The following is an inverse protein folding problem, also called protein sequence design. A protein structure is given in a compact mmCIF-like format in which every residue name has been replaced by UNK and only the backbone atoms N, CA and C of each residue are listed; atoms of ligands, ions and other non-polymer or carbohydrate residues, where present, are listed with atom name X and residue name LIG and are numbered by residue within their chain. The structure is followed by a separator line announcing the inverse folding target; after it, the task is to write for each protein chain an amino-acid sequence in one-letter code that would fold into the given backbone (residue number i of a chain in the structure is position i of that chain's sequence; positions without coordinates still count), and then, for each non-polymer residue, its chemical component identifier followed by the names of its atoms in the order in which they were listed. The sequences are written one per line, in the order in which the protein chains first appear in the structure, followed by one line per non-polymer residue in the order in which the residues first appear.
data_IF_252921404750
#
_entry.id   IF_252921404750
#
_cell.length_a   1.000
_cell.length_b   1.000
_cell.length_c   1.000
_cell.angle_alpha   90.00
_cell.angle_beta   90.00
_cell.angle_gamma   90.00
#
_symmetry.space_group_name_H-M   'P 1'
#
loop_
_entity.id
_entity.type
_entity.pdbx_description
1 polymer ?
#
# COMPACT_ATOMS: atom_id res chain seq x y z
N UNK A 1 28.60 -36.30 -38.75
CA UNK A 1 28.59 -35.22 -39.89
C UNK A 1 29.02 -34.34 -39.49
N UNK A 2 29.96 -33.28 -40.12
CA UNK A 2 30.75 -32.56 -39.65
C UNK A 2 30.32 -30.63 -39.18
N UNK A 3 30.71 -30.46 -38.10
CA UNK A 3 30.54 -29.19 -37.89
C UNK A 3 31.20 -28.13 -38.99
N UNK A 4 30.58 -26.54 -39.32
CA UNK A 4 31.03 -25.33 -39.90
C UNK A 4 32.36 -24.78 -39.02
N UNK A 5 32.71 -24.31 -39.97
CA UNK A 5 34.44 -23.42 -39.27
C UNK A 5 34.16 -21.81 -38.56
N UNK A 6 34.65 -21.77 -37.77
CA UNK A 6 35.05 -20.53 -37.50
C UNK A 6 35.52 -19.30 -37.90
N UNK A 7 34.79 -18.05 -38.26
CA UNK A 7 34.98 -16.78 -38.87
C UNK A 7 36.38 -15.76 -38.26
N UNK A 8 37.06 -15.42 -38.81
CA UNK A 8 38.05 -14.45 -37.88
C UNK A 8 37.83 -13.31 -37.42
N UNK A 9 38.50 -12.97 -36.59
CA UNK A 9 38.36 -11.28 -35.74
C UNK A 9 39.04 -10.49 -36.80
N UNK A 10 38.48 -9.24 -36.83
CA UNK A 10 39.37 -8.33 -37.60
C UNK A 10 40.03 -7.41 -36.20
N UNK A 11 40.85 -6.80 -36.36
CA UNK A 11 41.31 -5.56 -34.52
C UNK A 11 41.25 -4.89 -35.94
N UNK A 12 40.66 -3.63 -35.54
CA UNK A 12 40.97 -2.16 -36.50
C UNK A 12 41.64 -1.48 -35.38
N UNK A 13 42.70 -1.32 -35.96
CA UNK A 13 43.41 0.13 -35.51
C UNK A 13 42.78 1.71 -35.23
N UNK A 14 43.54 2.25 -33.91
CA UNK A 14 42.87 3.36 -33.53
C UNK A 14 44.02 4.58 -33.96
N UNK A 15 43.77 5.16 -35.23
CA UNK A 15 44.58 5.98 -35.62
C UNK A 15 44.24 7.76 -34.13
N UNK A 16 45.57 8.00 -33.43
CA UNK A 16 45.51 9.68 -33.48
C UNK A 16 45.86 10.32 -34.02
N UNK A 17 44.72 11.05 -34.23
CA UNK A 17 44.82 12.78 -34.87
C UNK A 17 45.15 13.31 -33.68
N UNK A 18 46.08 13.95 -34.06
CA UNK A 18 46.64 15.66 -32.66
C UNK A 18 46.20 16.41 -33.97
N UNK A 19 45.08 17.22 -32.92
CA UNK A 19 44.78 18.60 -33.37
C UNK A 19 45.75 19.97 -32.91
N UNK A 20 45.77 20.46 -33.56
CA UNK A 20 46.72 21.63 -32.80
C UNK A 20 45.46 22.66 -32.83
N UNK A 21 45.19 23.34 -31.56
CA UNK A 21 43.98 24.35 -31.36
C UNK A 21 44.81 25.61 -31.30
N UNK A 22 44.98 26.34 -31.92
CA UNK A 22 45.26 27.92 -31.93
C UNK A 22 44.58 28.57 -30.59
N UNK A 23 45.37 29.12 -29.32
CA UNK A 23 45.12 29.94 -28.45
C UNK A 23 44.32 31.53 -29.05
N UNK A 24 43.25 31.77 -29.29
CA UNK A 24 42.74 33.33 -29.51
C UNK A 24 42.89 33.63 -27.84
N UNK A 25 43.69 34.83 -27.47
CA UNK A 25 43.71 35.66 -26.52
C UNK A 25 42.30 36.68 -26.37
N UNK A 26 41.26 36.36 -25.78
CA UNK A 26 40.37 37.33 -25.60
C UNK A 26 40.18 38.23 -24.27
N UNK A 27 40.82 39.56 -24.30
CA UNK A 27 41.02 40.15 -22.39
C UNK A 27 39.40 39.73 -22.62
N UNK A 28 39.21 39.27 -21.17
CA UNK A 28 38.43 38.88 -20.41
C UNK A 28 38.42 40.34 -19.09
N UNK A 29 36.71 41.10 -18.85
CA UNK A 29 36.90 41.78 -17.86
C UNK A 29 35.97 41.22 -16.84
N UNK A 30 36.28 41.85 -15.63
CA UNK A 30 36.11 40.95 -14.44
C UNK A 30 34.31 40.82 -14.31
N UNK A 31 35.08 38.77 -14.10
CA UNK A 31 33.06 38.25 -14.19
C UNK A 31 32.91 38.10 -12.49
N UNK A 32 32.01 38.97 -11.90
CA UNK A 32 31.51 39.21 -10.90
C UNK A 32 31.00 37.70 -10.70
N UNK A 33 31.65 36.91 -10.07
CA UNK A 33 31.35 35.22 -9.63
C UNK A 33 30.87 35.57 -7.68
N UNK A 34 29.18 35.64 -8.37
CA UNK A 34 28.50 35.54 -7.04
C UNK A 34 29.09 34.19 -6.10
N UNK A 35 29.93 34.15 -4.95
CA UNK A 35 29.57 32.78 -4.49
C UNK A 35 29.07 32.07 -4.53
N UNK A 36 29.58 30.34 -4.39
CA UNK A 36 28.03 29.78 -4.47
C UNK A 36 27.04 29.44 -3.48
N UNK A 37 25.85 30.09 -3.88
CA UNK A 37 24.74 30.10 -2.50
C UNK A 37 24.94 28.26 -1.64
N UNK A 38 25.58 27.80 -1.04
CA UNK A 38 25.41 27.02 -0.15
C UNK A 38 24.35 26.54 0.20
N UNK A 39 22.50 25.18 -0.17
CA UNK A 39 21.95 25.38 0.02
C UNK A 39 21.89 25.40 1.72
N UNK A 40 20.70 25.99 2.49
CA UNK A 40 20.77 25.54 4.01
C UNK A 40 20.46 24.19 3.61
N UNK A 41 21.71 23.78 5.23
CA UNK A 41 21.51 22.32 5.30
C UNK A 41 19.82 22.09 5.74
N UNK A 42 19.51 20.69 4.55
CA UNK A 42 17.91 20.49 5.17
C UNK A 42 17.92 19.35 6.76
N UNK A 43 17.53 19.95 7.96
CA UNK A 43 17.21 19.30 8.71
C UNK A 43 16.06 18.05 8.69
N UNK A 44 16.42 16.48 8.77
CA UNK A 44 15.58 15.70 8.88
C UNK A 44 14.84 16.13 9.72
N UNK A 45 13.50 15.97 8.79
CA UNK A 45 12.28 15.94 9.99
C UNK A 45 12.25 14.72 10.96
N UNK A 46 12.29 15.01 12.33
CA UNK A 46 11.97 13.87 13.32
C UNK A 46 10.15 13.82 13.28
N UNK A 47 9.78 12.78 13.03
CA UNK A 47 8.19 12.27 12.85
C UNK A 47 8.02 11.42 14.42
N UNK A 48 7.29 12.09 15.30
CA UNK A 48 7.08 11.86 16.47
C UNK A 48 5.84 10.82 16.72
N UNK A 49 5.31 9.67 17.16
CA UNK A 49 4.35 8.87 17.08
C UNK A 49 3.10 9.68 17.69
N UNK A 50 2.16 9.64 16.87
CA UNK A 50 0.99 10.40 17.46
C UNK A 50 0.92 11.78 17.10
N UNK A 51 1.47 12.13 16.44
CA UNK A 51 1.43 13.74 15.51
C UNK A 51 1.45 12.75 14.24
N UNK A 52 0.60 14.42 13.69
CA UNK A 52 0.01 14.53 11.93
C UNK A 52 1.24 15.71 11.22
N UNK A 53 1.62 14.86 10.48
CA UNK A 53 2.51 15.78 9.35
C UNK A 53 1.47 15.74 8.44
N UNK A 54 1.70 16.47 7.68
CA UNK A 54 0.70 17.35 6.35
C UNK A 54 2.24 17.23 4.96
N UNK A 55 1.52 16.63 3.90
CA UNK A 55 1.78 17.40 2.52
C UNK A 55 1.42 18.23 1.69
N UNK A 56 1.73 18.49 0.67
CA UNK A 56 1.25 20.09 -0.33
C UNK A 56 -0.22 20.24 0.12
N UNK A 57 -0.93 21.39 0.66
CA UNK A 57 -1.94 21.98 0.90
C UNK A 57 -2.86 21.00 1.80
N UNK A 58 -2.07 20.11 2.43
CA UNK A 58 -2.89 19.37 3.71
C UNK A 58 -3.57 18.02 2.96
N UNK A 59 -3.32 17.52 1.43
CA UNK A 59 -4.26 16.99 0.73
C UNK A 59 -3.80 15.37 1.03
N UNK A 60 -2.40 15.05 1.49
CA UNK A 60 -2.54 14.03 2.26
C UNK A 60 -1.50 14.24 3.74
N UNK A 61 -1.80 13.69 5.07
CA UNK A 61 -1.84 13.32 6.26
C UNK A 61 -0.71 12.28 6.58
N UNK A 62 0.06 12.40 7.42
CA UNK A 62 0.38 11.02 7.86
C UNK A 62 0.31 11.09 9.18
N UNK A 63 0.06 10.73 9.89
CA UNK A 63 -0.17 10.19 11.29
C UNK A 63 0.97 9.49 11.86
N UNK A 64 2.18 9.98 12.29
CA UNK A 64 3.17 8.86 12.67
C UNK A 64 3.03 7.67 14.16
N UNK A 65 3.82 7.07 13.64
CA UNK A 65 3.92 5.54 14.56
C UNK A 65 4.82 5.50 14.97
N UNK A 66 4.93 4.16 16.15
CA UNK A 66 5.87 3.36 16.24
C UNK A 66 5.47 2.03 16.97
N UNK A 67 4.31 1.60 15.94
CA UNK A 67 4.05 0.52 16.03
C UNK A 67 4.36 -0.20 14.44
N UNK A 68 4.20 -1.96 14.43
CA UNK A 68 4.51 -2.41 13.34
C UNK A 68 3.59 -2.55 12.54
N UNK A 69 2.40 -1.52 12.46
CA UNK A 69 1.07 -1.98 11.56
C UNK A 69 1.25 -0.12 10.80
N UNK A 70 0.73 -0.46 9.59
CA UNK A 70 0.39 0.77 9.28
C UNK A 70 -0.40 0.91 8.28
N UNK A 71 -1.73 1.45 8.29
CA UNK A 71 -3.02 1.93 7.98
C UNK A 71 -3.13 3.17 7.01
N UNK A 72 -4.36 2.87 6.09
CA UNK A 72 -4.38 3.85 5.20
C UNK A 72 -5.50 3.47 4.55
N UNK A 73 -5.96 5.12 4.57
CA UNK A 73 -7.45 5.42 3.92
C UNK A 73 -7.66 6.42 2.35
N UNK A 74 -7.54 5.61 1.31
CA UNK A 74 -7.16 6.12 0.43
C UNK A 74 -8.86 7.30 0.09
N UNK A 75 -9.75 6.47 0.23
CA UNK A 75 -11.32 7.51 -0.37
C UNK A 75 -12.01 7.88 0.59
N UNK A 76 -11.77 8.26 1.58
CA UNK A 76 -12.78 8.84 2.76
C UNK A 76 -12.53 10.82 2.44
N UNK A 77 -11.83 10.66 1.76
CA UNK A 77 -11.66 12.16 1.10
C UNK A 77 -12.40 12.63 0.67
N UNK A 78 -12.95 14.53 1.22
CA UNK A 78 -14.19 15.27 0.62
C UNK A 78 -13.68 16.76 0.05
N UNK A 79 -11.98 16.92 0.35
CA UNK A 79 -11.64 17.90 0.07
C UNK A 79 -11.73 18.45 -1.66
N UNK A 80 -12.22 19.33 -2.00
CA UNK A 80 -12.58 19.02 -3.68
C UNK A 80 -11.94 20.97 -4.11
N UNK A 81 -10.63 20.86 -4.40
CA UNK A 81 -9.97 22.03 -4.97
C UNK A 81 -10.37 22.20 -6.42
N UNK A 82 -10.59 23.52 -7.01
CA UNK A 82 -11.01 23.86 -7.98
C UNK A 82 -9.56 23.64 -9.31
N UNK A 83 -8.53 24.05 -8.48
CA UNK A 83 -7.47 23.73 -9.10
C UNK A 83 -6.64 22.17 -9.63
N UNK A 84 -7.88 21.23 -9.69
CA UNK A 84 -7.81 19.90 -9.79
C UNK A 84 -9.07 19.85 -10.56
N UNK A 85 -9.17 19.01 -11.96
CA UNK A 85 -10.43 18.73 -12.41
C UNK A 85 -10.96 17.28 -12.05
N UNK A 86 -12.71 17.25 -12.13
CA UNK A 86 -12.58 15.98 -11.47
C UNK A 86 -11.96 14.96 -12.58
N UNK A 87 -11.96 14.06 -12.11
CA UNK A 87 -11.74 12.38 -12.82
C UNK A 87 -13.15 12.04 -13.08
N UNK A 88 -12.74 11.67 -14.77
CA UNK A 88 -13.72 11.67 -15.58
C UNK A 88 -13.41 10.36 -16.44
N UNK A 89 -13.77 9.49 -16.85
CA UNK A 89 -13.58 8.33 -17.91
C UNK A 89 -12.57 8.62 -19.12
N UNK A 90 -12.88 10.05 -19.52
CA UNK A 90 -12.43 10.13 -20.86
C UNK A 90 -10.92 10.98 -20.60
N UNK A 91 -10.92 11.38 -19.01
CA UNK A 91 -10.11 12.50 -19.19
C UNK A 91 -8.54 10.94 -18.36
N UNK A 92 -9.29 10.10 -17.89
CA UNK A 92 -8.37 9.38 -17.24
C UNK A 92 -8.09 7.75 -18.04
N UNK A 93 -8.65 8.05 -19.37
CA UNK A 93 -8.05 6.88 -20.40
C UNK A 93 -8.72 5.88 -20.11
N UNK A 94 -10.22 5.67 -19.75
CA UNK A 94 -10.96 4.37 -19.70
C UNK A 94 -11.87 4.50 -18.21
N UNK A 95 -11.49 4.50 -17.29
CA UNK A 95 -12.51 4.23 -15.86
C UNK A 95 -12.06 5.33 -14.87
N UNK A 96 -12.63 5.68 -13.92
CA UNK A 96 -12.97 6.43 -13.55
C UNK A 96 -14.40 6.43 -11.96
N UNK A 97 -13.63 5.48 -10.90
CA UNK A 97 -14.69 5.29 -9.94
C UNK A 97 -14.14 6.70 -9.16
N UNK A 98 -15.32 7.58 -8.91
CA UNK A 98 -15.74 8.38 -8.19
C UNK A 98 -16.25 8.56 -6.84
N UNK A 99 -16.94 7.14 -6.46
CA UNK A 99 -17.68 7.18 -5.02
C UNK A 99 -16.59 7.01 -3.88
N UNK A 100 -17.32 8.05 -2.82
CA UNK A 100 -16.51 8.27 -1.66
C UNK A 100 -16.62 6.81 -0.54
N UNK A 101 -15.81 6.25 -0.11
CA UNK A 101 -15.31 5.30 0.97
C UNK A 101 -16.09 5.87 2.43
N UNK A 102 -17.25 6.18 2.46
CA UNK A 102 -17.79 7.16 4.00
C UNK A 102 -16.83 6.84 5.25
N UNK A 103 -16.56 7.27 5.92
CA UNK A 103 -15.82 7.33 7.54
C UNK A 103 -14.80 6.55 7.58
N UNK A 104 -14.51 5.97 6.05
CA UNK A 104 -13.13 5.52 6.19
C UNK A 104 -11.94 6.31 7.07
N UNK A 105 -11.72 7.23 6.60
CA UNK A 105 -10.78 8.55 7.82
C UNK A 105 -10.92 8.35 9.08
N UNK A 106 -12.35 8.64 9.51
CA UNK A 106 -12.71 8.53 10.69
C UNK A 106 -12.22 7.19 11.19
N UNK A 107 -12.63 6.00 10.85
CA UNK A 107 -12.48 4.77 11.07
C UNK A 107 -10.86 4.64 11.57
N UNK A 108 -9.80 4.84 10.73
CA UNK A 108 -8.62 4.33 10.80
C UNK A 108 -8.23 5.39 12.01
N UNK A 109 -7.96 6.39 12.49
CA UNK A 109 -8.14 7.26 13.21
C UNK A 109 -8.54 6.68 14.65
N UNK A 110 -9.90 6.19 14.66
CA UNK A 110 -10.10 5.29 15.59
C UNK A 110 -9.42 3.90 15.95
N UNK A 111 -9.40 3.63 14.87
CA UNK A 111 -7.91 2.25 14.87
C UNK A 111 -6.65 2.67 15.76
N UNK A 112 -6.31 4.04 15.21
CA UNK A 112 -4.63 4.83 15.35
C UNK A 112 -5.14 4.50 17.17
N UNK A 113 -5.85 5.27 17.95
CA UNK A 113 -6.64 5.58 18.96
C UNK A 113 -6.57 4.25 20.14
N UNK A 114 -7.52 3.25 19.80
CA UNK A 114 -7.89 2.13 20.01
C UNK A 114 -6.76 1.27 20.23
N UNK A 115 -5.76 1.03 19.22
CA UNK A 115 -4.52 0.69 19.78
C UNK A 115 -3.62 1.32 20.34
N UNK A 116 -3.31 2.29 20.34
CA UNK A 116 -2.61 3.32 21.12
C UNK A 116 -3.01 3.29 22.34
N UNK A 117 -4.30 3.24 22.99
CA UNK A 117 -4.49 2.73 24.29
C UNK A 117 -4.48 1.43 24.83
N UNK A 118 -4.79 0.25 23.84
CA UNK A 118 -4.20 -0.84 24.14
C UNK A 118 -2.64 -1.10 24.09
N UNK A 119 -2.10 -0.92 23.52
CA UNK A 119 -0.48 -1.17 23.67
C UNK A 119 0.47 -0.13 23.92
N UNK A 120 0.00 1.00 23.98
CA UNK A 120 0.93 1.67 24.52
C UNK A 120 1.68 2.51 23.04
N UNK A 121 1.26 1.97 21.73
CA UNK A 121 2.58 2.17 21.03
C UNK A 121 1.19 2.61 19.43
N UNK A 122 1.53 3.67 18.95
CA UNK A 122 1.01 3.95 17.68
C UNK A 122 1.19 3.31 16.53
N UNK A 123 -0.08 2.95 15.57
CA UNK A 123 -0.08 2.89 14.13
C UNK A 123 0.36 3.87 13.64
N UNK A 124 1.14 3.49 12.42
CA UNK A 124 1.20 4.76 11.21
C UNK A 124 0.04 4.72 10.70
N UNK A 125 -0.45 5.96 10.27
CA UNK A 125 -1.63 5.82 9.70
C UNK A 125 -1.70 7.21 8.40
N UNK A 126 -1.89 6.81 6.98
CA UNK A 126 -1.93 7.70 5.85
C UNK A 126 -3.52 8.09 5.55
N UNK A 127 -3.95 9.16 5.43
CA UNK A 127 -5.08 9.83 5.00
C UNK A 127 -5.19 10.30 3.89
N UNK A 128 -5.82 10.04 2.65
CA UNK A 128 -5.80 11.11 1.46
C UNK A 128 -7.01 11.90 1.79
N UNK A 129 -7.00 12.96 1.84
CA UNK A 129 -7.74 14.25 1.89
C UNK A 129 -9.17 14.82 0.81
N UNK A 130 -8.11 14.85 -0.37
CA UNK A 130 -9.05 14.62 -1.52
C UNK A 130 -9.82 14.07 -1.81
N UNK A 131 -11.01 14.15 -2.11
CA UNK A 131 -12.21 13.38 -2.58
C UNK A 131 -12.18 12.61 -3.97
N UNK A 132 -12.41 11.08 -3.89
CA UNK A 132 -12.08 10.58 -4.81
C UNK A 132 -12.48 10.59 -6.61
N UNK A 133 -13.32 11.87 -6.57
CA UNK A 133 -13.46 12.44 -7.66
C UNK A 133 -12.18 13.45 -8.11
N UNK A 134 -11.25 13.69 -7.51
CA UNK A 134 -9.94 14.63 -7.81
C UNK A 134 -8.71 13.69 -8.11
N UNK A 135 -8.59 12.48 -6.94
CA UNK A 135 -7.16 11.82 -6.51
C UNK A 135 -7.91 9.94 -6.23
N UNK A 136 -7.21 9.37 -7.08
CA UNK A 136 -7.72 8.04 -6.56
C UNK A 136 -6.32 7.57 -6.21
N UNK A 137 -5.89 7.70 -5.05
CA UNK A 137 -4.41 7.11 -4.87
C UNK A 137 -4.43 5.36 -4.87
N UNK A 138 -5.61 4.83 -5.00
CA UNK A 138 -5.58 3.19 -5.14
C UNK A 138 -5.37 3.05 -6.32
N UNK A 139 -4.96 3.74 -7.31
CA UNK A 139 -4.79 3.95 -9.24
C UNK A 139 -3.37 4.21 -9.50
N UNK A 140 -2.97 3.68 -10.94
CA UNK A 140 -1.82 4.06 -11.35
C UNK A 140 -2.15 5.35 -12.52
N UNK A 141 -1.09 6.22 -12.65
CA UNK A 141 -1.48 7.11 -13.83
C UNK A 141 -1.52 6.38 -15.10
N UNK A 142 -2.43 6.91 -15.86
CA UNK A 142 -3.26 8.22 -15.81
C UNK A 142 -4.49 7.90 -14.74
N UNK A 143 -4.90 6.78 -14.67
CA UNK A 143 -6.55 6.73 -13.89
C UNK A 143 -6.29 7.62 -12.51
N UNK A 144 -5.20 7.30 -11.92
CA UNK A 144 -5.22 8.24 -10.47
C UNK A 144 -5.60 9.60 -10.66
N UNK A 145 -4.97 10.63 -11.20
CA UNK A 145 -4.93 11.68 -11.22
C UNK A 145 -5.42 12.49 -12.48
N UNK A 146 -5.74 11.32 -13.80
CA UNK A 146 -6.29 11.95 -15.34
C UNK A 146 -5.23 12.92 -15.51
N UNK A 147 -3.51 12.76 -15.38
CA UNK A 147 -2.82 14.20 -15.95
C UNK A 147 -2.48 15.52 -14.93
N UNK A 148 -3.71 15.41 -14.10
CA UNK A 148 -3.32 16.80 -13.41
C UNK A 148 -2.07 16.66 -12.91
N UNK A 149 -1.15 17.52 -12.90
CA UNK A 149 0.42 17.81 -12.04
C UNK A 149 0.16 18.05 -10.49
N UNK A 150 -1.07 18.80 -9.56
CA UNK A 150 -1.15 18.83 -8.44
C UNK A 150 -1.92 17.50 -8.17
N UNK A 151 -2.68 16.78 -8.47
CA UNK A 151 -3.16 15.44 -8.08
C UNK A 151 -1.78 14.51 -8.73
N UNK A 152 -0.55 14.37 -9.36
CA UNK A 152 0.66 13.70 -9.29
C UNK A 152 0.67 13.64 -8.61
N UNK A 153 1.17 15.23 -7.90
CA UNK A 153 2.17 15.69 -6.65
C UNK A 153 1.51 14.96 -5.35
N UNK A 154 0.45 14.90 -5.07
CA UNK A 154 -0.01 14.38 -3.98
C UNK A 154 -0.35 13.06 -4.11
N UNK A 155 -0.18 12.33 -5.02
CA UNK A 155 -0.48 10.86 -5.37
C UNK A 155 1.22 10.70 -4.78
N UNK A 156 1.95 11.24 -5.23
CA UNK A 156 3.82 10.82 -4.66
C UNK A 156 3.77 10.83 -3.29
N UNK A 157 3.52 11.87 -3.16
CA UNK A 157 3.23 12.31 -1.28
C UNK A 157 2.94 11.26 -0.70
N UNK A 158 1.39 10.53 -1.18
CA UNK A 158 0.94 9.65 -0.46
C UNK A 158 1.96 8.12 -0.54
N UNK A 159 2.24 8.22 -1.70
CA UNK A 159 2.94 6.57 -1.51
C UNK A 159 4.63 7.14 -0.78
N UNK A 160 5.23 8.47 -0.74
CA UNK A 160 6.28 8.60 0.11
C UNK A 160 6.23 8.70 1.91
N UNK A 161 4.67 8.62 1.94
CA UNK A 161 4.36 8.90 3.43
C UNK A 161 4.39 7.28 3.89
N UNK A 162 3.83 6.17 2.87
CA UNK A 162 3.80 4.80 3.03
C UNK A 162 5.10 4.02 3.23
N UNK A 163 6.03 4.50 1.86
CA UNK A 163 7.42 4.21 1.91
C UNK A 163 8.15 4.50 3.38
N UNK A 164 7.76 5.67 4.13
CA UNK A 164 8.08 6.48 5.31
C UNK A 164 8.11 5.09 6.23
N UNK A 165 6.78 5.01 6.41
CA UNK A 165 6.45 3.93 7.50
C UNK A 165 6.71 2.54 7.20
N UNK A 166 6.94 2.76 6.13
CA UNK A 166 7.28 0.93 6.06
C UNK A 166 9.09 1.26 6.21
N UNK A 167 9.69 1.54 6.20
CA UNK A 167 11.31 2.51 6.52
C UNK A 167 11.15 1.82 7.98
N UNK A 168 9.95 2.82 8.57
CA UNK A 168 10.69 3.06 9.94
C UNK A 168 9.97 1.51 11.40
N UNK A 169 9.33 1.37 10.37
CA UNK A 169 8.51 -0.35 10.80
C UNK A 169 9.65 -1.92 10.27
N UNK A 170 10.07 -1.16 9.39
CA UNK A 170 11.54 -2.36 9.18
C UNK A 170 12.80 -2.07 9.85
N UNK A 171 12.62 -0.78 10.06
CA UNK A 171 13.69 -0.49 11.39
C UNK A 171 14.09 -0.78 12.39
N UNK A 172 12.42 -0.48 12.88
CA UNK A 172 12.19 -0.86 13.98
C UNK A 172 11.62 -1.85 14.70
N UNK A 173 11.33 -2.87 13.92
CA UNK A 173 10.57 -4.05 13.99
C UNK A 173 11.36 -5.56 13.25
N UNK A 174 11.72 -5.18 12.17
CA UNK A 174 12.21 -5.92 11.00
C UNK A 174 11.02 -6.71 9.75
N UNK A 175 9.71 -6.50 10.14
CA UNK A 175 8.53 -6.63 9.54
C UNK A 175 7.57 -6.20 10.06
N UNK A 176 6.66 -5.87 9.40
CA UNK A 176 5.09 -5.29 9.74
C UNK A 176 3.80 -5.73 8.90
N UNK A 177 3.01 -5.44 9.28
CA UNK A 177 1.70 -5.44 8.61
C UNK A 177 0.70 -4.23 8.47
N UNK A 178 0.47 -4.04 6.88
CA UNK A 178 0.11 -3.22 6.41
C UNK A 178 -1.48 -3.21 5.73
N UNK A 179 -2.45 -2.51 6.45
CA UNK A 179 -4.12 -2.56 6.08
C UNK A 179 -4.46 -1.53 5.47
N UNK A 180 -5.07 -1.68 3.67
CA UNK A 180 -5.64 -1.01 3.23
C UNK A 180 -6.91 -0.98 3.41
N UNK A 181 -7.66 0.69 4.19
CA UNK A 181 -9.06 0.28 4.55
C UNK A 181 -9.71 1.24 3.85
N UNK A 182 -10.80 0.31 2.82
CA UNK A 182 -11.58 0.90 2.53
C UNK A 182 -13.01 0.66 2.82
N UNK A 183 -13.62 0.84 2.09
CA UNK A 183 -15.59 0.44 2.21
C UNK A 183 -16.39 0.36 1.04
N UNK A 184 -16.79 -1.26 1.32
CA UNK A 184 -18.40 -1.31 0.11
C UNK A 184 -19.29 -1.01 0.43
N UNK A 185 -20.36 -1.39 -0.61
CA UNK A 185 -21.58 -0.92 -0.86
C UNK A 185 -22.55 -2.48 -1.06
N UNK A 186 -21.84 -3.39 -1.38
CA UNK A 186 -22.35 -4.75 -1.81
C UNK A 186 -23.56 -5.58 -0.85
N UNK A 187 -24.15 -5.94 -0.85
CA UNK A 187 -25.70 -6.51 -0.43
C UNK A 187 -25.42 -6.77 0.18
N UNK A 188 -24.41 -8.13 0.57
CA UNK A 188 -23.76 -9.00 1.43
C UNK A 188 -22.44 -8.46 2.72
N UNK A 189 -23.25 -7.67 3.79
CA UNK A 189 -22.69 -7.25 4.89
C UNK A 189 -21.51 -7.80 5.59
N UNK A 190 -20.67 -7.99 5.05
CA UNK A 190 -19.45 -9.16 5.64
C UNK A 190 -17.94 -7.88 5.00
N UNK A 191 -17.26 -8.03 5.94
CA UNK A 191 -15.67 -7.43 5.89
C UNK A 191 -15.18 -8.42 4.26
N UNK A 192 -14.61 -7.84 3.66
CA UNK A 192 -14.67 -8.47 2.76
C UNK A 192 -12.40 -8.33 2.52
N UNK A 193 -11.67 -9.36 2.43
CA UNK A 193 -10.16 -9.52 2.76
C UNK A 193 -9.24 -9.79 1.78
N UNK A 194 -9.24 -8.78 1.19
CA UNK A 194 -8.30 -8.56 -0.30
C UNK A 194 -7.17 -9.08 -0.31
N UNK A 195 -6.92 -10.35 -0.68
CA UNK A 195 -4.87 -11.03 -0.83
C UNK A 195 -4.53 -10.67 -2.46
N UNK A 196 -4.95 -10.02 -3.05
CA UNK A 196 -4.80 -10.22 -4.44
C UNK A 196 -5.43 -11.56 -5.05
N UNK A 197 -5.78 -12.10 -4.15
CA UNK A 197 -6.22 -13.95 -4.48
C UNK A 197 -7.91 -13.18 -4.79
N UNK A 198 -8.30 -14.23 -6.05
CA UNK A 198 -9.38 -13.51 -7.09
C UNK A 198 -10.39 -14.10 -6.52
N UNK A 199 -11.80 -13.88 -6.68
CA UNK A 199 -12.73 -14.89 -6.22
C UNK A 199 -12.55 -16.37 -6.88
N UNK A 200 -12.47 -16.40 -8.29
CA UNK A 200 -12.39 -17.69 -8.95
C UNK A 200 -11.18 -18.84 -8.24
N UNK A 201 -10.24 -17.88 -7.70
CA UNK A 201 -9.37 -18.75 -7.01
C UNK A 201 -9.36 -19.10 -5.75
N UNK A 202 -10.84 -18.24 -5.15
CA UNK A 202 -11.16 -18.65 -3.27
C UNK A 202 -12.57 -19.41 -3.98
N UNK A 203 -13.12 -19.96 -4.82
CA UNK A 203 -13.85 -20.73 -5.05
C UNK A 203 -13.68 -22.01 -5.30
N UNK A 204 -12.02 -22.46 -6.01
CA UNK A 204 -11.92 -23.50 -5.68
C UNK A 204 -11.82 -24.03 -4.23
N UNK A 205 -11.39 -25.60 -4.63
CA UNK A 205 -11.26 -26.14 -3.16
C UNK A 205 -9.67 -25.79 -2.09
N UNK A 206 -9.51 -25.97 -1.31
CA UNK A 206 -8.32 -26.02 -0.24
C UNK A 206 -7.10 -26.78 -1.28
N UNK A 207 -7.13 -27.89 -1.83
CA UNK A 207 -6.26 -28.75 -2.47
C UNK A 207 -5.73 -28.02 -3.70
N UNK A 208 -7.00 -27.58 -4.36
CA UNK A 208 -6.65 -26.52 -5.89
C UNK A 208 -5.26 -25.46 -5.18
N UNK A 209 -6.15 -24.51 -4.48
CA UNK A 209 -5.83 -23.34 -3.84
C UNK A 209 -3.85 -23.60 -3.61
N UNK A 210 -3.91 -24.60 -2.37
CA UNK A 210 -2.67 -24.95 -2.23
C UNK A 210 -1.40 -25.53 -3.16
N UNK A 211 -2.35 -26.16 -4.36
CA UNK A 211 -1.06 -26.29 -5.51
C UNK A 211 -1.27 -25.30 -6.58
N UNK A 212 -1.81 -23.78 -5.99
CA UNK A 212 -1.79 -23.12 -7.16
C UNK A 212 -0.22 -22.04 -6.70
N UNK A 213 0.51 -22.23 -6.61
CA UNK A 213 1.66 -21.85 -6.68
C UNK A 213 1.87 -19.93 -7.28
N UNK A 214 1.12 -19.90 -8.56
CA UNK A 214 1.44 -18.38 -9.30
C UNK A 214 0.27 -17.94 -7.95
N UNK A 215 -0.95 -18.44 -7.54
CA UNK A 215 -1.60 -17.71 -6.69
C UNK A 215 -1.42 -17.26 -5.50
N UNK A 216 -0.44 -17.71 -4.63
CA UNK A 216 0.33 -17.99 -3.51
C UNK A 216 1.57 -16.63 -3.50
N UNK A 217 2.47 -16.76 -4.35
CA UNK A 217 3.78 -15.73 -4.88
C UNK A 217 2.49 -14.98 -5.26
N UNK A 218 1.51 -14.55 -5.65
CA UNK A 218 1.08 -13.23 -5.72
C UNK A 218 0.75 -12.12 -4.14
N UNK A 219 0.43 -13.45 -3.45
CA UNK A 219 -0.40 -13.25 -2.59
C UNK A 219 -0.15 -11.71 -1.38
N UNK A 220 -0.83 -10.77 -1.19
CA UNK A 220 0.01 -10.02 -0.33
C UNK A 220 0.33 -10.57 0.87
N UNK A 221 0.28 -11.86 1.13
CA UNK A 221 0.95 -12.11 2.47
C UNK A 221 1.71 -13.12 2.32
N UNK A 222 2.46 -13.28 0.75
CA UNK A 222 3.47 -14.05 0.76
C UNK A 222 4.46 -14.52 2.23
N UNK A 223 5.16 -13.60 2.25
CA UNK A 223 6.65 -14.35 3.19
C UNK A 223 5.75 -14.13 4.54
N UNK A 224 4.47 -14.01 4.83
CA UNK A 224 3.81 -14.83 6.06
C UNK A 224 3.40 -16.28 5.88
N UNK A 225 2.68 -16.16 4.47
CA UNK A 225 2.51 -17.72 4.18
C UNK A 225 3.42 -18.77 3.99
N UNK A 226 4.97 -18.21 3.88
CA UNK A 226 6.79 -18.79 3.94
C UNK A 226 7.09 -19.31 4.96
N UNK A 227 6.91 -18.66 5.70
CA UNK A 227 6.97 -18.49 7.28
C UNK A 227 5.96 -19.19 7.70
N UNK A 228 4.81 -19.73 7.82
CA UNK A 228 3.70 -19.89 8.64
C UNK A 228 4.00 -21.73 8.05
N UNK A 229 3.52 -22.49 9.46
CA UNK A 229 3.34 -24.14 9.46
C UNK A 229 2.32 -24.41 8.70
N UNK A 230 1.39 -23.33 8.14
CA UNK A 230 -0.21 -23.90 7.89
C UNK A 230 0.15 -23.82 6.47
N UNK A 231 -0.92 -24.68 5.21
CA UNK A 231 -0.56 -24.33 4.05
C UNK A 231 -1.70 -22.97 3.40
N UNK A 232 -1.46 -22.96 2.24
CA UNK A 232 -1.69 -21.34 1.76
C UNK A 232 -3.25 -20.86 1.92
N UNK A 233 -4.15 -22.35 1.69
CA UNK A 233 -6.10 -22.04 2.10
C UNK A 233 -6.20 -21.70 4.05
N UNK A 234 -5.26 -23.02 4.39
CA UNK A 234 -5.54 -22.34 5.79
C UNK A 234 -5.20 -20.94 6.64
N UNK A 235 -4.18 -20.55 5.64
CA UNK A 235 -4.13 -19.27 6.36
C UNK A 235 -5.55 -18.18 5.70
N UNK A 236 -5.60 -18.48 4.91
CA UNK A 236 -6.85 -17.56 4.20
C UNK A 236 -7.94 -17.09 4.28
N UNK A 237 -8.25 -18.94 5.14
CA UNK A 237 -9.68 -19.42 5.48
C UNK A 237 -9.95 -20.25 6.45
N UNK A 238 -8.40 -20.72 6.70
CA UNK A 238 -8.52 -21.24 8.25
C UNK A 238 -9.59 -21.34 9.51
N UNK A 239 -9.43 -22.37 10.88
CA UNK A 239 -9.96 -21.67 11.83
C UNK A 239 -9.02 -20.41 12.76
N UNK A 240 -7.75 -20.55 12.59
CA UNK A 240 -7.05 -19.37 12.90
C UNK A 240 -6.50 -18.08 11.48
N UNK A 241 -7.53 -18.16 10.14
CA UNK A 241 -7.45 -17.19 9.54
C UNK A 241 -7.81 -15.91 10.05
N UNK A 242 -7.42 -14.81 9.33
CA UNK A 242 -7.56 -13.41 9.88
C UNK A 242 -8.99 -12.97 9.97
N UNK A 243 -9.39 -13.54 8.71
CA UNK A 243 -11.12 -13.23 8.56
C UNK A 243 -11.91 -14.46 9.87
N UNK A 244 -11.58 -15.53 10.20
CA UNK A 244 -12.18 -16.66 11.10
C UNK A 244 -12.40 -15.33 12.64
N UNK A 245 -10.78 -15.17 13.01
CA UNK A 245 -11.13 -13.74 13.76
C UNK A 245 -11.81 -12.83 14.16
N UNK A 246 -11.87 -12.15 12.90
CA UNK A 246 -12.86 -11.04 13.01
C UNK A 246 -13.93 -11.66 13.00
N UNK A 247 -14.53 -12.87 12.29
CA UNK A 247 -16.03 -13.22 12.60
C UNK A 247 -16.24 -13.89 13.94
N UNK A 248 -15.37 -14.56 14.42
CA UNK A 248 -15.41 -14.63 16.38
C UNK A 248 -15.30 -13.22 16.80
N UNK A 249 -15.05 -12.03 16.17
CA UNK A 249 -14.86 -10.78 17.06
C UNK A 249 -16.85 -10.06 16.99
N UNK A 250 -17.82 -11.07 15.81
CA UNK A 250 -18.62 -10.67 15.53
C UNK A 250 -18.66 -9.78 14.47
N UNK A 251 -17.71 -9.57 13.52
CA UNK A 251 -17.50 -8.93 12.04
C UNK A 251 -17.75 -10.48 10.90
N UNK A 252 -18.39 -11.09 10.37
CA UNK A 252 -19.02 -11.46 9.51
C UNK A 252 -17.82 -11.37 8.58
N UNK A 253 -16.58 -12.56 7.67
CA UNK A 253 -15.37 -12.29 6.91
C UNK A 253 -15.56 -12.99 5.81
N UNK A 254 -14.76 -12.76 4.70
CA UNK A 254 -14.53 -13.20 3.76
C UNK A 254 -13.18 -13.18 3.38
N UNK A 255 -11.99 -13.93 2.85
CA UNK A 255 -12.75 -15.62 3.23
C UNK A 255 -12.18 -15.50 4.79
N UNK A 256 -13.03 -16.66 5.26
CA UNK A 256 -12.41 -17.12 6.36
C UNK A 256 -13.25 -18.82 6.88
N UNK A 257 -13.38 -19.47 7.78
CA UNK A 257 -13.46 -20.73 8.13
C UNK A 257 -15.22 -21.01 7.92
N UNK A 258 -16.22 -19.47 8.24
CA UNK A 258 -17.64 -19.70 8.41
C UNK A 258 -18.09 -19.31 6.67
N UNK A 259 -16.91 -18.30 6.02
CA UNK A 259 -17.71 -18.02 4.81
C UNK A 259 -16.02 -17.88 4.02
N UNK A 260 -15.87 -19.03 3.37
CA UNK A 260 -14.42 -19.48 2.78
C UNK A 260 -14.70 -19.40 1.04
N UNK A 261 -16.02 -18.55 0.62
CA UNK A 261 -15.94 -18.63 -0.95
C UNK A 261 -16.72 -17.39 -1.55
N UNK A 262 -16.67 -16.51 -2.26
CA UNK A 262 -17.48 -15.96 -2.55
C UNK A 262 -18.82 -16.43 -3.64
N UNK A 263 -18.56 -17.49 -3.62
CA UNK A 263 -19.41 -18.52 -4.57
C UNK A 263 -20.86 -17.51 -5.61
N UNK A 264 -20.15 -16.68 -6.59
CA UNK A 264 -20.95 -16.14 -7.17
C UNK A 264 -21.51 -14.27 -6.72
N UNK A 265 -20.80 -14.24 -5.45
CA UNK A 265 -21.33 -12.88 -4.63
C UNK A 265 -19.94 -12.32 -4.99
N UNK A 266 -20.50 -10.35 -5.29
CA UNK A 266 -19.76 -9.94 -4.95
C UNK A 266 -18.17 -9.85 -4.05
N UNK A 267 -17.09 -9.83 -4.30
CA UNK A 267 -16.27 -8.99 -3.46
C UNK A 267 -14.52 -8.65 -4.59
N UNK A 268 -13.78 -8.11 -3.43
CA UNK A 268 -12.64 -7.42 -3.37
C UNK A 268 -11.94 -7.72 -3.29
N UNK A 269 -10.72 -8.31 -4.15
CA UNK A 269 -9.88 -9.18 -4.01
C UNK A 269 -8.43 -8.30 -3.39
N UNK A 270 -8.52 -7.17 -3.58
CA UNK A 270 -7.19 -5.86 -3.86
C UNK A 270 -7.18 -4.84 -4.55
N UNK A 271 -6.52 -4.12 -4.44
CA UNK A 271 -5.84 -3.07 -5.31
C UNK A 271 -4.41 -2.64 -5.57
N UNK A 272 -4.51 -1.70 -6.43
CA UNK A 272 -3.23 -1.02 -6.54
C UNK A 272 -1.83 -1.29 -5.61
N UNK A 273 -3.01 0.52 -3.86
CA UNK A 273 -2.05 0.00 -2.67
C UNK A 273 -1.57 -1.46 -2.43
N UNK A 274 -2.41 -2.18 -2.29
CA UNK A 274 -1.86 -3.90 -1.73
C UNK A 274 -1.17 -4.47 -2.89
N UNK A 275 -0.95 -3.94 -4.28
CA UNK A 275 0.16 -4.76 -4.72
C UNK A 275 1.83 -4.35 -4.41
N UNK A 276 1.04 -2.63 -4.39
CA UNK A 276 2.65 -1.97 -4.50
C UNK A 276 3.40 -1.99 -2.86
N UNK A 277 2.62 -1.78 -1.73
CA UNK A 277 2.92 -1.97 -0.36
C UNK A 277 3.03 -3.10 0.61
N UNK A 278 2.59 -4.05 -0.01
CA UNK A 278 2.45 -5.44 0.51
C UNK A 278 4.16 -6.44 -0.04
N UNK A 279 4.15 -7.77 0.72
CA UNK A 279 5.24 -8.89 0.39
C UNK A 279 4.74 -9.23 -0.75
N UNK A 280 3.87 -9.26 -1.83
CA UNK A 280 3.35 -10.08 -2.90
C UNK A 280 4.49 -10.15 -3.98
N UNK A 281 4.79 -10.98 -4.43
CA UNK A 281 5.58 -11.01 -5.71
C UNK A 281 5.15 -10.04 -7.45
N UNK A 282 3.94 -9.50 -7.01
CA UNK A 282 3.78 -8.39 -8.22
C UNK A 282 4.92 -7.97 -9.24
N UNK A 283 5.83 -8.44 -9.57
CA UNK A 283 6.84 -7.78 -10.71
C UNK A 283 5.51 -6.78 -11.49
N UNK A 284 6.01 -5.74 -11.35
CA UNK A 284 5.80 -4.26 -12.49
C UNK A 284 6.40 -2.92 -12.15
N UNK A 285 5.82 -1.88 -12.09
CA UNK A 285 5.82 -0.64 -12.14
C UNK A 285 5.06 -0.27 -10.70
N UNK A 286 4.71 -0.93 -10.36
CA UNK A 286 4.13 -0.63 -8.69
C UNK A 286 4.97 -1.65 -7.61
N UNK A 287 5.97 -2.05 -8.26
CA UNK A 287 7.16 -2.43 -7.23
C UNK A 287 6.82 -2.94 -5.72
N UNK A 288 6.16 -3.96 -5.79
CA UNK A 288 6.16 -4.57 -4.50
C UNK A 288 7.47 -5.11 -4.48
N UNK A 289 7.93 -5.44 -3.34
CA UNK A 289 9.17 -6.26 -2.91
C UNK A 289 8.60 -7.76 -2.49
N UNK A 290 9.31 -8.16 -3.81
CA UNK A 290 9.40 -9.86 -3.45
C UNK A 290 9.93 -10.55 -2.38
N UNK A 291 9.47 -11.00 -1.38
CA UNK A 291 9.62 -10.93 -0.23
C UNK A 291 10.30 -10.16 0.22
N UNK A 292 9.33 -9.11 0.48
CA UNK A 292 9.56 -7.96 1.72
C UNK A 292 8.89 -8.72 2.96
N UNK A 293 9.49 -7.49 3.88
CA UNK A 293 8.85 -7.96 5.35
C UNK A 293 7.82 -7.00 5.49
N UNK A 294 7.17 -6.59 4.74
CA UNK A 294 5.60 -5.97 5.08
C UNK A 294 4.68 -6.73 4.41
N UNK A 295 3.92 -7.39 5.10
CA UNK A 295 3.00 -7.88 4.31
C UNK A 295 1.51 -7.69 4.93
N UNK A 296 -0.02 -7.93 4.21
CA UNK A 296 -0.64 -7.17 4.44
C UNK A 296 -2.31 -7.68 3.66
N UNK A 297 -3.03 -6.68 4.00
CA UNK A 297 -4.53 -6.83 3.24
C UNK A 297 -5.42 -5.66 2.85
N UNK A 298 -6.00 -5.17 1.94
CA UNK A 298 -6.91 -4.96 1.86
C UNK A 298 -8.16 -5.13 2.43
N UNK A 299 -8.77 -4.38 3.70
CA UNK A 299 -10.18 -4.03 3.78
C UNK A 299 -11.53 -3.75 3.61
N UNK A 300 -12.53 -4.34 2.69
CA UNK A 300 -13.54 -3.32 2.64
C UNK A 300 -14.27 -4.07 3.41
N UNK A 301 -14.63 -2.77 4.25
CA UNK A 301 -15.46 -3.10 5.37
C UNK A 301 -17.00 -2.55 5.17
N UNK A 302 -17.91 -3.13 5.75
CA UNK A 302 -19.42 -2.54 4.96
C UNK A 302 -20.00 -1.64 6.26
N UNK A 303 -20.68 -0.82 5.70
CA UNK A 303 -21.04 0.63 6.26
C UNK A 303 -21.70 -0.09 7.40
N UNK A 304 -23.11 -0.42 7.33
CA UNK A 304 -23.34 -0.87 8.79
C UNK A 304 -22.84 -1.66 9.41
N UNK A 305 -22.94 -1.42 10.97
CA UNK A 305 -22.67 -2.03 11.90
C UNK A 305 -20.67 -2.17 12.31
N UNK A 306 -20.12 -1.08 10.82
CA UNK A 306 -18.53 -1.36 10.98
C UNK A 306 -18.12 0.96 11.10
N UNK A 307 -18.90 1.18 9.42
CA UNK A 307 -18.58 2.66 9.64
C UNK A 307 -19.70 3.51 9.80
N UNK A 308 -20.30 3.26 9.91
CA UNK A 308 -21.67 3.83 10.25
C UNK A 308 -21.50 4.82 11.70
N UNK A 309 -21.40 4.42 12.42
CA UNK A 309 -21.49 5.06 13.58
C UNK A 309 -19.73 5.49 14.50
N UNK A 310 -19.92 6.06 15.63
CA UNK A 310 -18.45 6.33 16.35
C UNK A 310 -18.56 5.10 17.11
N UNK A 311 -19.52 4.52 17.78
CA UNK A 311 -19.54 3.29 18.79
C UNK A 311 -19.15 2.24 17.57
N UNK A 312 -19.40 1.62 16.54
CA UNK A 312 -19.30 0.87 15.54
C UNK A 312 -17.91 1.06 15.24
N UNK A 313 -17.44 1.92 14.97
CA UNK A 313 -16.11 2.20 14.84
C UNK A 313 -14.86 2.05 15.93
N UNK A 314 -15.29 2.09 17.08
CA UNK A 314 -14.59 1.70 18.05
C UNK A 314 -15.03 0.59 18.64
N UNK A 315 -15.58 -0.07 17.86
CA UNK A 315 -15.89 -1.51 18.60
C UNK A 315 -15.00 -1.92 17.65
N UNK A 316 -15.14 -2.01 16.36
CA UNK A 316 -14.54 -2.19 15.05
C UNK A 316 -12.49 -2.61 15.37
N UNK A 317 -12.69 -1.17 15.95
CA UNK A 317 -11.01 -1.13 16.25
C UNK A 317 -10.16 -1.92 17.18
N UNK A 318 -11.39 -1.93 18.63
CA UNK A 318 -11.11 -3.03 19.72
C UNK A 318 -10.59 -4.38 19.23
N UNK A 319 -11.77 -4.32 18.13
CA UNK A 319 -11.76 -5.85 17.81
C UNK A 319 -10.45 -6.38 17.00
N UNK A 320 -9.94 -5.46 15.96
CA UNK A 320 -8.91 -5.01 15.16
C UNK A 320 -7.79 -4.97 15.79
N UNK A 321 -7.44 -4.53 17.12
CA UNK A 321 -6.26 -4.13 17.82
C UNK A 321 -6.26 -5.99 18.43
N UNK A 322 -7.34 -6.92 18.71
CA UNK A 322 -7.26 -8.15 19.37
C UNK A 322 -6.62 -9.48 18.43
N UNK A 323 -7.62 -8.85 16.86
CA UNK A 323 -7.07 -9.97 16.00
C UNK A 323 -5.41 -9.27 15.57
N UNK A 324 -5.18 -8.56 15.44
CA UNK A 324 -4.00 -8.27 15.22
C UNK A 324 -2.98 -8.97 16.00
N UNK A 325 -3.17 -9.04 17.03
CA UNK A 325 -2.12 -9.66 18.60
C UNK A 325 -2.08 -10.61 18.25
N UNK A 326 -3.23 -11.50 17.95
CA UNK A 326 -3.54 -12.73 17.72
C UNK A 326 -2.85 -13.47 16.29
N UNK A 327 -3.62 -12.53 15.10
CA UNK A 327 -2.76 -13.51 13.93
C UNK A 327 -1.44 -13.16 14.05
N UNK A 328 -0.71 -11.83 13.87
CA UNK A 328 0.57 -11.74 13.99
C UNK A 328 1.19 -12.48 14.72
N UNK A 329 1.12 -12.66 16.66
CA UNK A 329 1.66 -13.85 16.97
C UNK A 329 2.01 -14.94 16.50
N UNK A 330 0.98 -15.36 16.44
CA UNK A 330 0.91 -16.76 15.83
C UNK A 330 1.26 -17.33 14.52
N UNK A 331 1.00 -16.48 13.58
CA UNK A 331 1.11 -16.83 12.28
C UNK A 331 2.52 -16.00 11.71
N UNK A 332 3.32 -15.41 12.80
CA UNK A 332 4.28 -14.80 11.81
C UNK A 332 5.09 -13.91 13.34
N UNK A 333 5.01 -14.58 14.50
CA UNK A 333 5.84 -14.28 15.69
C UNK A 333 6.16 -12.65 15.41
N UNK A 334 5.24 -12.41 15.31
CA UNK A 334 5.54 -10.75 15.70
C UNK A 334 4.35 -10.54 16.92
N UNK A 335 4.86 -9.97 18.06
CA UNK A 335 3.73 -9.03 19.49
C UNK A 335 3.93 -7.98 18.68
N UNK A 336 2.37 -7.15 19.09
CA UNK A 336 2.09 -5.71 19.48
C UNK A 336 1.96 -5.48 20.99
N UNK A 337 1.99 -6.33 21.76
CA UNK A 337 1.90 -6.06 22.93
C UNK A 337 4.01 -5.44 23.61
N UNK A 338 3.93 -4.67 24.28
CA UNK A 338 5.07 -4.06 25.00
C UNK A 338 5.83 -5.22 24.85
#
# INVERSE_FOLDING_TARGET
MPFPPSLPSRRAAVGVLLSIVALSACSGGPTDTKPPVTPPPVVPVTYVAGQSYFGRNGYVEYLAGNAPVILTAPHGGTLSPSSIPDRTASACGGSATTVTDANTQELVRTMQTRYAARFGKYPHVIIAHLSRRKLDPNRLQPEAGCGNAEAATALSEWHSYIDLAKSEVLKAHGKGWYMDMHGHGHPVQRLELGYLTTAAQLDGTDAALDAASAAESRASVLSLSLASPLSFSALLRGPTSLGTLYAAQGFPSIPSSGDPRPSGADYFNGGDNTRRHTCGSEAGPLGGTTGGMICGVQIEANFVGVRDTAANRERFADATAQVLEQYLRLHWGLSLAP
#
